data_IF_694844956456
#
_entry.id   IF_694844956456
#
_cell.length_a   1.000
_cell.length_b   1.000
_cell.length_c   1.000
_cell.angle_alpha   90.00
_cell.angle_beta   90.00
_cell.angle_gamma   90.00
#
_symmetry.space_group_name_H-M   'P 1'
#
loop_
_entity.id
_entity.type
_entity.pdbx_description
1 polymer ?
#
# COMPACT_ATOMS: atom_id res chain seq x y z
N UNK A 1 15.66 -46.69 -8.11
CA UNK A 1 14.58 -44.86 -8.56
C UNK A 1 13.40 -45.12 -7.25
N UNK A 2 13.28 -44.63 -6.95
CA UNK A 2 12.47 -44.27 -5.50
C UNK A 2 11.48 -43.82 -5.88
N UNK A 3 10.37 -43.59 -6.52
CA UNK A 3 9.29 -42.84 -7.17
C UNK A 3 9.24 -42.11 -5.59
N UNK A 4 8.89 -40.64 -5.75
CA UNK A 4 9.03 -40.10 -4.51
C UNK A 4 7.02 -39.61 -4.24
N UNK A 5 6.29 -40.43 -3.14
CA UNK A 5 5.23 -40.02 -3.23
C UNK A 5 4.89 -39.13 -3.34
N UNK A 6 4.95 -37.98 -4.14
CA UNK A 6 4.32 -36.67 -4.17
C UNK A 6 2.71 -37.08 -3.61
N UNK A 7 2.44 -36.47 -2.59
CA UNK A 7 0.49 -36.59 -2.39
C UNK A 7 0.07 -35.74 -2.99
N UNK A 8 -0.84 -36.01 -4.05
CA UNK A 8 -1.37 -35.31 -4.78
C UNK A 8 -2.05 -34.11 -3.54
N UNK A 9 -1.91 -32.66 -4.31
CA UNK A 9 -2.51 -31.80 -3.95
C UNK A 9 -3.87 -31.35 -4.14
N UNK A 10 -5.08 -30.79 -3.25
CA UNK A 10 -6.31 -30.25 -3.73
C UNK A 10 -6.28 -29.87 -5.57
N UNK A 11 -5.51 -29.12 -5.53
CA UNK A 11 -5.29 -28.35 -7.19
C UNK A 11 -5.19 -29.34 -8.08
N UNK A 12 -4.68 -30.76 -7.90
CA UNK A 12 -4.57 -31.48 -8.88
C UNK A 12 -6.15 -32.22 -9.67
N UNK A 13 -6.64 -32.15 -8.53
CA UNK A 13 -8.19 -32.62 -8.34
C UNK A 13 -9.12 -31.47 -9.18
N UNK A 14 -8.36 -30.32 -8.42
CA UNK A 14 -8.97 -28.89 -9.32
C UNK A 14 -9.00 -28.82 -10.81
N UNK A 15 -7.54 -29.23 -11.31
CA UNK A 15 -7.20 -29.02 -12.82
C UNK A 15 -7.97 -30.06 -13.39
N UNK A 16 -8.20 -31.33 -12.76
CA UNK A 16 -8.79 -32.06 -13.49
C UNK A 16 -10.15 -32.59 -13.77
N UNK A 17 -10.79 -31.46 -12.69
CA UNK A 17 -12.15 -31.10 -12.49
C UNK A 17 -12.45 -30.14 -13.64
N UNK A 18 -11.86 -29.18 -14.09
CA UNK A 18 -11.98 -28.09 -14.67
C UNK A 18 -11.49 -28.57 -15.97
N UNK A 19 -10.43 -29.52 -16.65
CA UNK A 19 -10.59 -30.60 -17.93
C UNK A 19 -12.02 -31.21 -17.63
N UNK A 20 -12.79 -31.38 -17.14
CA UNK A 20 -13.92 -32.29 -17.22
C UNK A 20 -14.09 -33.99 -17.15
N UNK A 21 -12.61 -34.23 -16.54
CA UNK A 21 -11.91 -35.57 -15.95
C UNK A 21 -12.74 -36.51 -15.09
N UNK A 22 -14.09 -36.55 -15.24
CA UNK A 22 -14.42 -37.12 -13.96
C UNK A 22 -13.50 -38.86 -13.60
N UNK A 23 -12.91 -39.15 -14.33
CA UNK A 23 -11.99 -40.54 -14.24
C UNK A 23 -10.82 -40.52 -13.39
N UNK A 24 -10.42 -39.15 -13.82
CA UNK A 24 -9.09 -39.00 -12.87
C UNK A 24 -9.69 -38.37 -11.82
N UNK A 25 -10.67 -37.13 -11.71
CA UNK A 25 -11.11 -36.85 -9.98
C UNK A 25 -11.59 -38.17 -9.26
N UNK A 26 -12.25 -39.31 -9.67
CA UNK A 26 -12.35 -40.27 -9.08
C UNK A 26 -10.81 -41.33 -8.67
N UNK A 27 -10.29 -41.36 -9.33
CA UNK A 27 -8.91 -41.68 -9.45
C UNK A 27 -8.23 -41.25 -8.33
N UNK A 28 -8.00 -39.47 -8.20
CA UNK A 28 -7.59 -38.92 -7.34
C UNK A 28 -8.44 -39.02 -5.70
N UNK A 29 -9.31 -39.43 -5.78
CA UNK A 29 -10.11 -39.42 -4.78
C UNK A 29 -10.11 -40.56 -3.78
N UNK A 30 -9.99 -41.82 -4.84
CA UNK A 30 -9.78 -42.68 -4.25
C UNK A 30 -8.15 -43.02 -3.63
N UNK A 31 -7.30 -42.16 -3.70
CA UNK A 31 -6.33 -42.22 -2.59
C UNK A 31 -6.10 -41.00 -1.91
N UNK A 32 -7.43 -40.58 -1.74
CA UNK A 32 -7.22 -39.43 -0.35
C UNK A 32 -7.05 -38.40 -0.44
N UNK A 33 -6.96 -37.83 -1.90
CA UNK A 33 -7.25 -36.45 -1.70
C UNK A 33 -7.97 -35.43 -1.24
N UNK A 34 -7.87 -34.40 -0.82
CA UNK A 34 -8.62 -33.42 0.01
C UNK A 34 -9.61 -33.06 -1.30
N UNK A 35 -10.90 -32.99 -1.41
CA UNK A 35 -11.91 -32.08 -2.11
C UNK A 35 -12.58 -30.44 -1.38
N UNK A 36 -11.91 -29.76 -1.45
CA UNK A 36 -13.07 -28.21 -1.14
C UNK A 36 -13.75 -28.05 -2.01
N UNK A 37 -14.54 -26.38 -1.49
CA UNK A 37 -14.79 -25.78 -2.52
C UNK A 37 -14.65 -25.32 -3.62
N UNK A 38 -13.43 -24.97 -3.61
CA UNK A 38 -12.87 -25.09 -4.91
C UNK A 38 -12.33 -25.93 -6.36
N UNK A 39 -12.44 -27.26 -5.88
CA UNK A 39 -13.00 -28.34 -7.42
C UNK A 39 -14.11 -27.95 -7.73
N UNK A 40 -15.08 -27.92 -7.05
CA UNK A 40 -16.64 -27.54 -7.97
C UNK A 40 -16.30 -26.52 -8.25
N UNK A 41 -16.17 -25.52 -7.75
CA UNK A 41 -15.72 -23.78 -8.47
C UNK A 41 -15.13 -23.86 -9.75
N UNK A 42 -13.56 -24.99 -10.00
CA UNK A 42 -13.03 -24.81 -10.50
C UNK A 42 -13.99 -25.25 -12.07
N UNK A 43 -14.52 -26.70 -11.90
CA UNK A 43 -15.25 -27.41 -13.05
C UNK A 43 -16.36 -26.53 -13.48
N UNK A 44 -17.24 -25.44 -12.33
CA UNK A 44 -18.27 -24.82 -12.91
C UNK A 44 -17.26 -23.48 -13.48
N UNK A 45 -16.22 -22.94 -13.31
CA UNK A 45 -15.46 -21.89 -14.38
C UNK A 45 -15.48 -22.52 -15.43
N UNK A 46 -14.91 -23.65 -15.53
CA UNK A 46 -14.88 -24.39 -16.97
C UNK A 46 -15.79 -24.82 -17.62
N UNK A 47 -17.13 -24.51 -17.76
CA UNK A 47 -18.42 -25.23 -17.57
C UNK A 47 -18.40 -26.66 -17.63
N UNK A 48 -18.12 -27.53 -16.79
CA UNK A 48 -17.82 -29.11 -16.67
C UNK A 48 -18.97 -29.53 -16.21
N UNK A 49 -20.05 -29.44 -16.47
CA UNK A 49 -21.49 -29.54 -16.03
C UNK A 49 -21.50 -31.09 -15.61
N UNK A 50 -21.15 -31.79 -16.20
CA UNK A 50 -20.77 -33.70 -16.01
C UNK A 50 -19.65 -33.51 -14.27
N UNK A 51 -18.95 -33.28 -14.72
CA UNK A 51 -18.11 -33.03 -13.79
C UNK A 51 -18.54 -32.07 -12.30
N UNK A 52 -19.76 -31.25 -12.61
CA UNK A 52 -20.31 -30.56 -11.55
C UNK A 52 -21.39 -31.40 -10.80
N UNK A 53 -21.83 -32.27 -11.65
CA UNK A 53 -23.32 -33.16 -11.36
C UNK A 53 -22.99 -34.20 -10.69
N UNK A 54 -21.50 -34.69 -11.16
CA UNK A 54 -21.19 -35.94 -10.56
C UNK A 54 -20.39 -35.37 -8.89
N UNK A 55 -20.10 -34.11 -9.22
CA UNK A 55 -19.48 -34.06 -7.46
C UNK A 55 -20.72 -33.28 -6.82
N UNK A 56 -21.54 -33.00 -7.57
CA UNK A 56 -23.14 -32.94 -6.21
C UNK A 56 -23.81 -33.79 -5.66
N UNK A 57 -23.45 -35.33 -6.87
CA UNK A 57 -23.85 -36.39 -6.52
C UNK A 57 -23.55 -37.72 -5.61
N UNK A 58 -22.28 -37.41 -5.46
CA UNK A 58 -21.40 -37.82 -4.56
C UNK A 58 -21.45 -37.04 -2.92
N UNK A 59 -22.25 -36.13 -3.05
CA UNK A 59 -23.26 -35.91 -1.47
C UNK A 59 -22.73 -35.31 -0.55
N UNK A 60 -21.51 -34.18 -0.65
CA UNK A 60 -21.48 -33.62 0.36
C UNK A 60 -20.57 -34.82 1.12
N UNK A 61 -20.04 -35.71 0.65
CA UNK A 61 -19.01 -36.74 1.57
C UNK A 61 -18.00 -36.42 1.30
N UNK A 62 -17.55 -35.25 0.09
CA UNK A 62 -16.14 -34.86 -0.36
C UNK A 62 -15.74 -33.91 0.14
N UNK A 63 -16.87 -32.69 1.04
CA UNK A 63 -16.22 -31.73 1.78
C UNK A 63 -15.72 -31.72 2.94
N UNK A 64 -15.64 -33.56 3.87
CA UNK A 64 -14.99 -33.38 5.14
C UNK A 64 -13.36 -34.29 5.06
N UNK A 65 -12.81 -33.80 4.71
CA UNK A 65 -11.34 -34.21 5.15
C UNK A 65 -10.26 -32.62 5.62
N UNK A 66 -10.49 -32.70 6.98
CA UNK A 66 -9.90 -31.75 7.93
C UNK A 66 -9.96 -32.27 9.28
N UNK A 67 -9.86 -32.52 10.17
CA UNK A 67 -9.16 -32.95 11.37
C UNK A 67 -10.80 -33.14 12.24
N UNK A 68 -10.24 -33.61 13.62
CA UNK A 68 -11.35 -34.16 14.47
C UNK A 68 -12.56 -33.73 14.87
N UNK A 69 -13.42 -33.35 14.87
CA UNK A 69 -14.60 -33.07 15.17
C UNK A 69 -15.49 -34.11 15.51
N UNK A 70 -16.78 -33.83 16.25
CA UNK A 70 -17.63 -34.74 17.09
C UNK A 70 -18.27 -34.66 15.64
N UNK A 71 -19.47 -36.25 15.59
CA UNK A 71 -19.89 -36.58 15.17
C UNK A 71 -21.46 -35.47 14.81
N UNK A 72 -21.92 -34.88 15.99
CA UNK A 72 -23.10 -34.13 15.75
C UNK A 72 -22.35 -32.16 15.03
N UNK A 73 -21.57 -31.99 15.36
CA UNK A 73 -20.90 -30.80 14.76
C UNK A 73 -20.70 -30.98 13.35
N UNK A 74 -20.33 -32.11 12.78
CA UNK A 74 -19.91 -32.95 11.12
C UNK A 74 -21.10 -32.40 10.45
N UNK A 75 -22.67 -32.68 10.92
CA UNK A 75 -23.65 -32.54 10.52
C UNK A 75 -23.75 -31.07 9.85
N UNK A 76 -23.94 -30.27 10.82
CA UNK A 76 -23.96 -28.67 10.66
C UNK A 76 -22.89 -28.37 9.62
N UNK A 77 -21.62 -28.86 10.25
CA UNK A 77 -20.74 -28.38 9.03
C UNK A 77 -20.54 -28.82 7.91
N UNK A 78 -20.88 -29.81 7.42
CA UNK A 78 -21.18 -30.46 6.06
C UNK A 78 -22.23 -29.77 5.24
N UNK A 79 -22.90 -29.50 6.11
CA UNK A 79 -24.19 -28.56 5.28
C UNK A 79 -24.26 -27.26 4.86
N UNK A 80 -23.35 -26.07 6.40
CA UNK A 80 -22.32 -25.29 5.58
C UNK A 80 -21.07 -25.48 4.91
N UNK A 81 -20.97 -26.37 4.76
CA UNK A 81 -19.24 -26.58 4.07
C UNK A 81 -20.37 -26.75 2.22
N UNK A 82 -21.04 -27.20 2.29
CA UNK A 82 -21.58 -27.85 1.26
C UNK A 82 -22.77 -26.53 0.41
N UNK A 83 -23.30 -25.73 1.16
CA UNK A 83 -24.01 -24.75 0.84
C UNK A 83 -23.14 -23.48 0.66
N UNK A 84 -21.64 -23.25 1.32
CA UNK A 84 -20.99 -22.51 0.61
C UNK A 84 -20.35 -22.90 -0.38
N UNK A 85 -20.35 -24.01 -0.45
CA UNK A 85 -19.35 -25.00 -1.96
C UNK A 85 -20.13 -24.40 -3.10
N UNK A 86 -21.66 -24.65 -2.94
CA UNK A 86 -22.68 -24.48 -3.86
C UNK A 86 -22.25 -22.86 -4.08
N UNK A 87 -22.69 -22.06 -3.68
CA UNK A 87 -22.18 -20.40 -3.73
C UNK A 87 -21.12 -20.37 -4.24
N UNK A 88 -20.08 -20.54 -4.15
CA UNK A 88 -18.85 -20.30 -4.82
C UNK A 88 -18.73 -20.70 -6.18
N UNK A 89 -19.07 -21.62 -6.55
CA UNK A 89 -19.33 -22.99 -7.70
C UNK A 89 -20.25 -22.36 -8.89
N UNK A 90 -21.65 -21.30 -7.86
CA UNK A 90 -22.56 -20.33 -8.63
C UNK A 90 -21.71 -19.50 -8.97
N UNK A 91 -20.81 -18.59 -8.10
CA UNK A 91 -20.37 -17.46 -8.13
C UNK A 91 -18.98 -16.95 -9.77
N UNK A 92 -18.50 -18.17 -9.60
CA UNK A 92 -17.42 -19.10 -10.44
C UNK A 92 -17.77 -19.10 -11.85
N UNK A 93 -19.08 -20.20 -12.07
CA UNK A 93 -20.12 -20.39 -13.12
C UNK A 93 -20.25 -18.58 -13.77
N UNK A 94 -20.97 -18.25 -12.65
CA UNK A 94 -21.18 -16.11 -13.42
C UNK A 94 -20.14 -15.62 -13.65
N UNK A 95 -19.23 -15.68 -13.13
CA UNK A 95 -17.98 -14.93 -13.74
C UNK A 95 -16.72 -15.28 -14.26
N UNK A 96 -17.27 -16.73 -14.70
CA UNK A 96 -17.33 -16.79 -16.01
C UNK A 96 -18.09 -16.60 -17.60
N UNK A 97 -19.29 -16.82 -16.80
CA UNK A 97 -19.96 -16.19 -18.55
C UNK A 97 -21.31 -17.46 -18.34
N UNK A 98 -21.07 -18.94 -17.76
CA UNK A 98 -21.75 -19.86 -18.15
C UNK A 98 -23.03 -19.88 -17.24
N UNK A 99 -24.04 -19.55 -18.00
CA UNK A 99 -25.52 -18.74 -17.37
C UNK A 99 -26.74 -19.86 -17.06
N UNK A 100 -26.61 -20.87 -18.20
CA UNK A 100 -27.33 -22.18 -17.91
C UNK A 100 -26.86 -22.88 -16.63
N UNK A 101 -25.02 -22.83 -16.36
CA UNK A 101 -24.58 -23.92 -15.04
C UNK A 101 -24.91 -23.29 -14.00
N UNK A 102 -24.63 -21.68 -14.20
CA UNK A 102 -25.17 -20.93 -13.14
C UNK A 102 -26.82 -21.48 -12.46
N UNK A 103 -27.49 -21.16 -13.30
CA UNK A 103 -28.74 -21.41 -13.49
C UNK A 103 -29.33 -22.41 -12.79
N UNK A 104 -28.54 -23.40 -13.13
CA UNK A 104 -28.99 -24.91 -12.42
C UNK A 104 -28.48 -25.22 -11.67
N UNK A 105 -26.95 -24.50 -10.66
CA UNK A 105 -26.63 -24.33 -9.71
C UNK A 105 -27.63 -23.93 -8.29
N UNK A 106 -28.15 -22.67 -9.31
CA UNK A 106 -29.00 -21.95 -8.24
C UNK A 106 -30.06 -22.59 -8.02
N UNK A 107 -30.91 -23.36 -8.55
CA UNK A 107 -31.98 -24.88 -8.36
C UNK A 107 -31.66 -25.33 -7.57
N UNK A 108 -30.45 -25.82 -7.44
CA UNK A 108 -29.45 -26.92 -6.41
C UNK A 108 -29.39 -26.20 -4.87
N UNK A 109 -29.87 -25.04 -4.28
CA UNK A 109 -29.70 -24.26 -4.01
C UNK A 109 -30.87 -24.62 -2.98
N UNK A 110 -30.99 -25.66 -1.88
CA UNK A 110 -32.15 -26.06 -1.37
C UNK A 110 -32.66 -24.56 0.01
N UNK A 111 -31.93 -23.60 0.34
CA UNK A 111 -32.03 -22.66 1.41
C UNK A 111 -32.47 -21.61 0.95
N UNK A 112 -32.40 -21.41 -0.27
CA UNK A 112 -32.73 -19.54 -0.97
C UNK A 112 -31.29 -19.11 -1.30
N UNK A 113 -30.84 -17.59 -1.30
CA UNK A 113 -29.79 -16.88 -1.45
C UNK A 113 -29.91 -16.46 -0.12
N UNK A 114 -28.81 -16.48 0.61
CA UNK A 114 -28.75 -15.40 2.09
C UNK A 114 -28.19 -13.74 1.52
N UNK A 115 -28.23 -12.78 2.12
CA UNK A 115 -27.59 -11.93 1.54
C UNK A 115 -26.01 -11.64 1.26
N UNK A 116 -25.57 -12.42 1.70
CA UNK A 116 -24.00 -13.01 0.92
C UNK A 116 -23.71 -13.12 0.25
N UNK A 117 -24.84 -14.90 -0.35
CA UNK A 117 -25.08 -15.31 -1.52
C UNK A 117 -25.31 -14.09 -2.65
N UNK A 118 -26.67 -13.36 -2.54
CA UNK A 118 -27.18 -12.07 -3.20
C UNK A 118 -26.24 -11.51 -3.71
N UNK A 119 -25.44 -10.47 -3.30
CA UNK A 119 -24.18 -9.73 -3.07
C UNK A 119 -23.04 -10.45 -3.74
N UNK A 120 -22.59 -11.88 -3.48
CA UNK A 120 -21.62 -12.12 -4.63
C UNK A 120 -22.38 -12.74 -6.18
N UNK A 121 -23.35 -13.04 -5.88
CA UNK A 121 -24.00 -13.50 -7.46
C UNK A 121 -24.17 -12.25 -8.80
N UNK A 122 -24.73 -11.58 -7.65
CA UNK A 122 -24.93 -9.82 -8.08
C UNK A 122 -23.36 -9.55 -8.70
N UNK A 123 -22.55 -9.27 -8.07
CA UNK A 123 -20.95 -9.17 -8.37
C UNK A 123 -20.81 -10.22 -9.40
N UNK A 124 -21.13 -11.36 -9.14
CA UNK A 124 -20.60 -12.47 -10.29
C UNK A 124 -20.73 -11.88 -11.58
N UNK A 125 -22.28 -11.73 -11.72
CA UNK A 125 -23.09 -11.83 -12.85
C UNK A 125 -23.00 -10.33 -13.61
N UNK A 126 -22.68 -9.93 -12.95
CA UNK A 126 -22.20 -8.00 -13.36
C UNK A 126 -21.15 -8.03 -13.84
N UNK A 127 -20.01 -8.87 -13.47
CA UNK A 127 -18.50 -9.04 -13.81
C UNK A 127 -18.46 -10.12 -15.46
N UNK A 128 -19.27 -11.24 -15.48
CA UNK A 128 -19.13 -11.82 -16.59
C UNK A 128 -19.55 -12.21 -17.10
N UNK A 129 -21.40 -12.06 -17.19
CA UNK A 129 -22.64 -12.69 -17.73
C UNK A 129 -22.93 -11.77 -19.00
N UNK A 130 -23.54 -11.54 -19.96
CA UNK A 130 -23.82 -10.52 -20.61
C UNK A 130 -25.56 -9.80 -20.22
N UNK A 131 -25.50 -8.70 -20.44
CA UNK A 131 -26.46 -7.99 -20.21
C UNK A 131 -28.36 -8.46 -20.94
N UNK A 132 -28.45 -9.21 -21.46
CA UNK A 132 -29.65 -9.80 -21.99
C UNK A 132 -29.79 -11.15 -21.15
N UNK A 133 -28.87 -12.00 -20.53
CA UNK A 133 -28.69 -13.01 -19.80
C UNK A 133 -28.83 -12.90 -18.41
N UNK A 134 -28.23 -11.67 -17.82
CA UNK A 134 -28.57 -10.88 -16.53
C UNK A 134 -29.62 -10.28 -16.05
N UNK A 135 -30.42 -9.62 -16.92
CA UNK A 135 -32.12 -9.60 -17.07
C UNK A 135 -32.95 -10.62 -16.69
N UNK A 136 -32.65 -11.95 -17.04
CA UNK A 136 -33.59 -13.09 -16.91
C UNK A 136 -33.44 -13.57 -15.21
N UNK A 137 -32.17 -13.44 -14.41
CA UNK A 137 -31.48 -14.32 -13.43
C UNK A 137 -31.55 -13.19 -11.99
N UNK A 138 -32.04 -11.66 -12.63
CA UNK A 138 -32.28 -10.91 -11.52
C UNK A 138 -33.41 -11.01 -11.11
N UNK A 139 -34.48 -11.49 -11.36
CA UNK A 139 -35.59 -10.79 -11.30
C UNK A 139 -36.05 -11.74 -9.65
N UNK A 140 -35.36 -12.98 -8.90
CA UNK A 140 -35.43 -13.52 -7.86
C UNK A 140 -34.17 -12.02 -6.71
N UNK A 141 -33.88 -11.36 -7.36
CA UNK A 141 -33.30 -10.57 -6.39
C UNK A 141 -33.63 -9.26 -6.35
N UNK A 142 -34.91 -8.93 -7.35
CA UNK A 142 -35.24 -7.81 -7.61
C UNK A 142 -35.79 -6.95 -5.94
N UNK A 143 -36.15 -7.56 -4.89
CA UNK A 143 -36.24 -6.78 -3.77
C UNK A 143 -35.28 -5.92 -3.12
N UNK A 144 -34.38 -6.76 -3.31
CA UNK A 144 -32.65 -6.30 -2.11
C UNK A 144 -31.77 -5.28 -3.20
N UNK A 145 -32.54 -5.26 -4.52
CA UNK A 145 -31.49 -4.44 -5.52
C UNK A 145 -31.84 -2.70 -5.15
N UNK A 146 -32.88 -2.84 -4.01
CA UNK A 146 -33.42 -1.18 -3.94
C UNK A 146 -32.07 -0.76 -3.01
N UNK A 147 -31.32 -1.35 -2.59
CA UNK A 147 -30.71 -0.75 -1.49
C UNK A 147 -29.14 -0.34 -2.47
N UNK A 148 -29.10 0.85 -2.42
CA UNK A 148 -27.78 1.68 -2.96
C UNK A 148 -26.02 0.84 -2.71
N UNK A 149 -26.15 -0.13 -1.41
CA UNK A 149 -25.00 -0.64 -1.60
C UNK A 149 -24.94 -1.86 -2.27
N UNK A 150 -25.96 -2.82 -2.78
CA UNK A 150 -25.68 -3.72 -4.07
C UNK A 150 -26.25 -3.09 -5.14
N UNK A 151 -26.85 -2.04 -5.38
CA UNK A 151 -26.80 -1.13 -7.32
C UNK A 151 -25.00 -1.23 -6.92
N UNK A 152 -24.27 -0.62 -5.84
CA UNK A 152 -22.67 0.10 -6.12
C UNK A 152 -21.99 -1.16 -6.34
N UNK A 153 -22.16 -1.87 -5.74
CA UNK A 153 -21.43 -3.10 -5.85
C UNK A 153 -21.72 -3.88 -7.33
N UNK A 154 -23.06 -4.05 -7.72
CA UNK A 154 -22.91 -4.44 -8.98
C UNK A 154 -22.78 -3.35 -9.94
N UNK A 155 -22.28 -2.06 -9.94
CA UNK A 155 -21.50 -0.95 -10.42
C UNK A 155 -20.26 -1.07 -10.79
N UNK A 156 -19.58 -1.50 -9.96
CA UNK A 156 -18.16 -1.63 -10.15
C UNK A 156 -17.59 -2.62 -10.95
N UNK A 157 -18.66 -3.82 -9.82
CA UNK A 157 -18.60 -5.13 -10.70
C UNK A 157 -18.37 -5.15 -12.15
N UNK A 158 -19.61 -4.71 -12.68
CA UNK A 158 -19.70 -4.08 -14.09
C UNK A 158 -18.74 -3.43 -14.97
N UNK A 159 -18.41 -3.02 -14.08
CA UNK A 159 -16.90 -1.38 -14.27
C UNK A 159 -15.45 -2.58 -14.70
N UNK A 160 -15.52 -3.56 -13.84
CA UNK A 160 -14.52 -4.32 -14.11
C UNK A 160 -14.50 -5.56 -14.96
N UNK A 161 -15.88 -5.44 -15.62
CA UNK A 161 -16.24 -7.09 -16.04
C UNK A 161 -15.42 -6.81 -17.52
N UNK A 162 -14.75 -7.88 -18.26
CA UNK A 162 -14.07 -7.89 -19.26
C UNK A 162 -14.52 -7.95 -20.42
N UNK A 163 -16.35 -8.21 -20.70
CA UNK A 163 -17.09 -8.13 -21.34
C UNK A 163 -16.76 -7.03 -22.03
N UNK A 164 -17.33 -6.70 -23.66
CA UNK A 164 -17.43 -5.62 -24.31
C UNK A 164 -18.63 -4.72 -23.96
N UNK A 165 -19.86 -5.32 -23.32
CA UNK A 165 -21.12 -4.97 -22.84
C UNK A 165 -21.34 -4.04 -21.69
N UNK A 166 -19.77 -4.01 -20.88
CA UNK A 166 -20.17 -3.67 -20.06
C UNK A 166 -20.90 -2.35 -19.68
N UNK A 167 -20.81 -1.41 -20.27
CA UNK A 167 -21.44 0.26 -20.79
C UNK A 167 -22.88 -0.38 -20.50
N UNK A 168 -23.53 -1.28 -21.42
CA UNK A 168 -24.93 -1.37 -21.39
C UNK A 168 -25.17 -1.91 -19.78
N UNK A 169 -24.49 -2.94 -19.32
CA UNK A 169 -24.90 -3.57 -18.15
C UNK A 169 -25.07 -2.62 -16.96
N UNK A 170 -23.48 -1.20 -17.19
CA UNK A 170 -23.73 -0.27 -16.27
C UNK A 170 -24.93 1.10 -16.22
N UNK A 171 -25.50 0.84 -17.75
CA UNK A 171 -26.53 1.90 -17.74
C UNK A 171 -27.73 1.48 -17.25
N UNK A 172 -27.88 -0.17 -17.53
CA UNK A 172 -29.06 -0.56 -17.37
C UNK A 172 -28.99 -0.69 -15.62
N UNK A 173 -27.72 -0.86 -15.09
CA UNK A 173 -27.96 -1.12 -13.19
C UNK A 173 -27.78 0.91 -13.01
N UNK A 174 -27.06 1.91 -13.60
CA UNK A 174 -27.90 3.14 -12.98
C UNK A 174 -29.01 3.95 -13.55
N UNK A 175 -30.00 2.79 -14.20
CA UNK A 175 -30.87 3.71 -14.67
C UNK A 175 -31.94 3.48 -13.20
N UNK A 176 -31.31 2.88 -12.54
CA UNK A 176 -32.41 1.83 -10.94
C UNK A 176 -32.09 2.67 -10.05
N UNK A 177 -31.31 4.02 -9.78
CA UNK A 177 -31.24 4.52 -8.39
C UNK A 177 -29.84 5.89 -9.03
N UNK A 178 -29.16 6.75 -8.42
CA UNK A 178 -28.66 7.12 -8.47
C UNK A 178 -27.48 7.70 -7.57
N UNK A 179 -28.08 6.99 -6.30
CA UNK A 179 -27.17 7.33 -4.93
C UNK A 179 -25.99 6.23 -5.08
N UNK A 180 -26.07 4.99 -5.91
CA UNK A 180 -24.99 3.72 -6.10
C UNK A 180 -23.57 4.45 -6.79
N UNK A 181 -24.10 5.57 -7.82
CA UNK A 181 -23.38 5.95 -8.81
C UNK A 181 -21.82 6.37 -8.09
N UNK A 182 -22.08 7.39 -6.44
CA UNK A 182 -20.92 7.84 -6.09
C UNK A 182 -19.68 6.81 -5.83
N UNK A 183 -20.78 6.06 -5.32
CA UNK A 183 -19.88 4.90 -4.77
C UNK A 183 -19.15 3.56 -5.41
N UNK A 184 -19.68 3.76 -6.89
CA UNK A 184 -18.91 3.25 -8.21
C UNK A 184 -17.52 3.80 -8.46
N UNK A 185 -17.37 5.44 -8.00
CA UNK A 185 -16.11 5.98 -8.41
C UNK A 185 -14.69 5.42 -8.29
N UNK A 186 -14.35 4.66 -7.11
CA UNK A 186 -13.00 3.90 -6.94
C UNK A 186 -13.25 2.89 -8.52
N UNK A 187 -13.82 2.76 -9.32
CA UNK A 187 -14.19 2.04 -10.42
C UNK A 187 -13.14 2.46 -11.12
N UNK A 188 -12.92 3.81 -11.37
CA UNK A 188 -11.46 4.30 -12.32
C UNK A 188 -9.66 3.98 -12.18
N UNK A 189 -9.70 2.66 -10.47
CA UNK A 189 -8.79 2.58 -10.40
C UNK A 189 -8.87 1.29 -11.23
N UNK A 190 -9.51 0.98 -11.94
CA UNK A 190 -9.52 -0.03 -13.05
C UNK A 190 -8.89 -0.02 -14.25
N UNK A 191 -8.17 -1.10 -14.67
CA UNK A 191 -7.43 -0.73 -15.97
C UNK A 191 -7.93 0.16 -17.19
N UNK A 192 -9.32 -0.14 -17.66
CA UNK A 192 -10.01 0.94 -18.09
C UNK A 192 -10.90 1.87 -17.21
N UNK A 193 -10.65 2.30 -16.10
CA UNK A 193 -10.73 3.68 -15.25
C UNK A 193 -11.25 4.75 -16.11
N UNK A 194 -10.24 5.29 -17.48
CA UNK A 194 -10.54 6.42 -18.32
C UNK A 194 -11.86 6.01 -18.74
N UNK A 195 -11.95 5.31 -19.29
CA UNK A 195 -13.60 4.64 -20.38
C UNK A 195 -14.73 4.71 -19.26
N UNK A 196 -14.51 4.27 -18.48
CA UNK A 196 -15.69 4.13 -17.19
C UNK A 196 -15.82 5.62 -16.65
N UNK A 197 -14.66 6.72 -16.46
CA UNK A 197 -15.44 7.70 -16.10
C UNK A 197 -15.78 9.20 -17.13
N UNK A 198 -15.32 8.44 -18.55
CA UNK A 198 -15.99 9.70 -19.44
C UNK A 198 -17.43 8.71 -19.91
N UNK A 199 -17.57 7.54 -19.62
CA UNK A 199 -18.97 7.32 -19.91
C UNK A 199 -19.92 7.44 -18.43
N UNK A 200 -19.76 7.31 -17.26
CA UNK A 200 -20.10 8.49 -15.98
C UNK A 200 -20.33 9.44 -16.65
N UNK A 201 -19.35 10.44 -16.66
CA UNK A 201 -19.60 12.37 -17.18
C UNK A 201 -20.50 12.09 -18.24
N UNK A 202 -20.50 11.34 -19.66
CA UNK A 202 -21.10 11.62 -21.09
C UNK A 202 -22.23 11.28 -21.04
N UNK A 203 -22.68 9.56 -20.44
CA UNK A 203 -24.15 9.61 -20.32
C UNK A 203 -25.00 9.94 -18.99
N UNK A 204 -24.52 9.82 -18.12
CA UNK A 204 -25.04 9.98 -16.80
C UNK A 204 -24.89 11.23 -16.18
N UNK A 205 -24.17 12.50 -16.96
CA UNK A 205 -23.81 13.72 -16.25
C UNK A 205 -23.29 13.90 -15.22
N UNK A 206 -22.64 12.53 -14.63
CA UNK A 206 -22.26 12.69 -13.02
C UNK A 206 -21.63 13.90 -12.52
N UNK A 207 -21.78 14.09 -11.63
CA UNK A 207 -20.34 15.22 -11.14
C UNK A 207 -20.45 14.49 -9.42
N UNK A 208 -18.69 13.86 -9.46
CA UNK A 208 -18.80 13.95 -8.00
C UNK A 208 -18.53 14.86 -7.02
N UNK A 209 -18.71 14.77 -5.79
CA UNK A 209 -18.43 15.78 -4.88
C UNK A 209 -17.02 15.91 -4.83
N UNK A 210 -16.92 16.91 -4.84
CA UNK A 210 -15.22 17.90 -4.46
C UNK A 210 -14.25 16.64 -4.05
N UNK A 211 -14.77 15.89 -2.82
CA UNK A 211 -14.11 15.22 -1.48
C UNK A 211 -14.08 13.89 -1.52
N UNK A 212 -14.78 13.35 -2.60
CA UNK A 212 -14.66 11.98 -3.40
C UNK A 212 -13.63 12.23 -4.26
N UNK A 213 -14.01 13.06 -5.53
CA UNK A 213 -13.11 13.42 -6.01
C UNK A 213 -11.88 13.55 -5.39
N UNK A 214 -11.42 14.36 -4.68
CA UNK A 214 -9.89 13.96 -4.34
C UNK A 214 -9.65 12.96 -3.85
N UNK A 215 -9.99 12.05 -3.01
CA UNK A 215 -10.10 10.89 -2.39
C UNK A 215 -9.80 9.55 -4.03
N UNK A 216 -10.76 10.12 -4.98
CA UNK A 216 -9.75 9.09 -5.94
C UNK A 216 -9.18 9.51 -6.14
N UNK A 217 -8.58 10.77 -6.51
CA UNK A 217 -7.11 11.26 -7.52
C UNK A 217 -6.01 11.01 -6.91
N UNK A 218 -6.25 11.07 -5.06
CA UNK A 218 -5.03 10.03 -4.26
C UNK A 218 -5.11 8.34 -4.46
N UNK A 219 -6.08 7.47 -4.64
CA UNK A 219 -6.22 6.12 -5.29
C UNK A 219 -5.28 5.96 -6.15
N UNK A 220 -5.93 6.76 -7.23
CA UNK A 220 -5.88 7.02 -8.36
C UNK A 220 -4.09 6.85 -8.81
N UNK A 221 -3.72 8.14 -8.20
CA UNK A 221 -1.82 8.20 -8.07
C UNK A 221 -1.34 6.90 -7.47
N UNK A 222 -1.74 6.19 -6.45
CA UNK A 222 -1.04 5.20 -5.86
C UNK A 222 -1.39 3.88 -6.52
N UNK A 223 -2.04 3.43 -7.11
CA UNK A 223 -3.15 2.27 -7.79
C UNK A 223 -1.98 1.74 -9.14
N UNK A 224 -1.41 0.42 -8.87
CA UNK A 224 -0.81 0.16 -10.07
C UNK A 224 -1.19 0.16 -11.53
N UNK A 225 -2.71 -0.06 -11.49
CA UNK A 225 -3.76 -0.38 -12.24
C UNK A 225 -4.35 0.52 -12.98
N UNK A 226 -4.46 2.09 -12.16
CA UNK A 226 -4.51 3.47 -13.00
C UNK A 226 -3.50 3.83 -13.94
N UNK A 227 -4.04 4.05 -14.85
CA UNK A 227 -3.22 5.00 -16.06
C UNK A 227 -2.81 6.46 -15.42
N UNK A 228 -2.04 7.20 -16.23
CA UNK A 228 -1.50 8.27 -16.33
C UNK A 228 -2.74 9.34 -16.73
N UNK A 229 -3.61 8.56 -17.78
CA UNK A 229 -4.22 9.34 -18.77
C UNK A 229 -5.82 9.95 -17.26
N UNK A 230 -6.17 8.43 -16.78
CA UNK A 230 -6.90 8.37 -15.57
C UNK A 230 -6.99 9.20 -14.78
N UNK A 231 -5.44 9.59 -13.83
CA UNK A 231 -5.21 10.21 -13.29
C UNK A 231 -5.42 11.57 -13.84
N UNK A 232 -4.83 12.14 -14.47
CA UNK A 232 -4.84 13.84 -15.72
C UNK A 232 -6.27 13.85 -15.58
N UNK A 233 -7.04 12.96 -16.42
CA UNK A 233 -8.79 13.00 -16.38
C UNK A 233 -9.29 13.75 -14.98
N UNK A 234 -8.84 12.93 -13.89
CA UNK A 234 -9.77 13.09 -12.85
C UNK A 234 -8.77 14.56 -11.74
N UNK A 235 -7.63 15.11 -11.87
CA UNK A 235 -7.02 16.10 -11.87
C UNK A 235 -8.06 17.43 -12.76
N UNK A 236 -7.78 17.66 -13.96
CA UNK A 236 -8.45 18.21 -14.29
C UNK A 236 -9.91 18.87 -13.95
N UNK A 237 -10.45 17.60 -13.06
CA UNK A 237 -11.82 18.17 -12.50
C UNK A 237 -11.91 18.58 -11.59
N UNK A 238 -10.83 18.01 -10.87
CA UNK A 238 -10.97 18.42 -8.92
C UNK A 238 -10.01 19.59 -8.81
N UNK A 239 -9.28 20.27 -10.07
CA UNK A 239 -8.74 21.06 -10.29
C UNK A 239 -9.62 22.44 -10.21
N UNK A 240 -10.43 22.19 -10.82
CA UNK A 240 -11.59 23.19 -11.35
C UNK A 240 -12.07 23.91 -10.36
N UNK A 241 -12.40 22.74 -9.17
CA UNK A 241 -12.83 23.68 -7.92
C UNK A 241 -12.10 24.02 -7.07
N UNK A 242 -12.53 24.82 -5.59
CA UNK A 242 -11.20 25.36 -5.13
C UNK A 242 -10.94 24.22 -3.86
N UNK A 243 -12.51 23.47 -3.87
CA UNK A 243 -12.60 22.40 -2.71
C UNK A 243 -11.72 20.91 -3.05
N UNK A 244 -11.94 20.73 -4.05
CA UNK A 244 -11.24 19.66 -5.02
C UNK A 244 -9.22 19.76 -5.18
N UNK A 245 -9.20 21.02 -4.88
CA UNK A 245 -7.92 21.41 -4.58
C UNK A 245 -7.03 21.51 -3.49
N UNK A 246 -8.08 21.40 -2.78
CA UNK A 246 -7.37 21.50 -1.29
C UNK A 246 -7.60 20.03 -0.86
N UNK A 247 -8.25 19.26 -1.67
CA UNK A 247 -8.08 17.36 -1.36
C UNK A 247 -7.50 17.12 -1.91
N UNK A 248 -6.67 18.06 -3.45
CA UNK A 248 -5.39 17.19 -3.62
C UNK A 248 -3.78 17.87 -3.27
N UNK A 249 -4.07 18.54 -2.29
CA UNK A 249 -2.38 18.68 -1.75
C UNK A 249 -1.89 17.69 -1.34
N UNK A 250 -0.10 18.20 -2.03
CA UNK A 250 0.73 16.90 -1.81
C UNK A 250 0.50 15.68 -2.10
N UNK A 251 0.34 15.21 -3.55
CA UNK A 251 0.62 13.75 -4.05
C UNK A 251 1.97 13.15 -4.07
N UNK A 252 3.07 13.96 -3.56
CA UNK A 252 4.28 13.70 -3.79
C UNK A 252 4.51 11.96 -3.28
N UNK A 253 3.88 11.46 -1.98
CA UNK A 253 4.26 10.00 -1.21
C UNK A 253 3.30 9.24 -2.22
N UNK A 254 2.23 9.72 -2.79
CA UNK A 254 1.39 8.89 -4.25
C UNK A 254 1.79 8.50 -5.25
N UNK A 255 2.43 9.52 -6.10
CA UNK A 255 3.04 9.39 -7.21
C UNK A 255 4.30 8.89 -7.18
N UNK A 256 5.50 8.83 -6.23
CA UNK A 256 6.41 8.30 -6.16
C UNK A 256 6.11 6.58 -6.19
N UNK A 257 5.11 5.86 -6.14
CA UNK A 257 4.55 4.47 -5.95
C UNK A 257 4.83 4.07 -7.39
N UNK A 258 5.96 4.14 -8.49
CA UNK A 258 6.45 3.55 -9.48
C UNK A 258 6.06 3.71 -10.49
N UNK A 259 5.11 4.99 -10.79
CA UNK A 259 4.71 5.13 -12.21
C UNK A 259 5.72 6.46 -12.65
N UNK A 260 6.33 6.58 -13.88
CA UNK A 260 7.16 8.32 -13.84
C UNK A 260 5.95 9.04 -14.78
N UNK A 261 5.56 8.76 -15.82
CA UNK A 261 4.00 9.06 -16.31
C UNK A 261 2.65 10.13 -15.21
N UNK A 262 2.62 9.19 -14.22
CA UNK A 262 2.11 9.95 -12.97
C UNK A 262 2.79 10.50 -12.09
N UNK A 263 3.65 10.69 -11.82
CA UNK A 263 4.64 11.72 -11.16
C UNK A 263 4.96 12.81 -12.61
N UNK A 264 4.79 12.66 -13.70
CA UNK A 264 5.00 13.88 -14.71
C UNK A 264 3.66 14.69 -14.64
N UNK A 265 2.54 14.04 -14.71
CA UNK A 265 1.12 14.63 -14.72
C UNK A 265 1.09 15.89 -13.47
N UNK A 266 1.76 14.61 -12.17
CA UNK A 266 1.32 15.40 -11.07
C UNK A 266 2.45 16.92 -10.78
N UNK A 267 3.55 16.47 -11.02
CA UNK A 267 4.62 17.64 -11.65
C UNK A 267 3.90 18.54 -12.49
N UNK A 268 2.92 18.44 -13.89
CA UNK A 268 2.67 19.55 -14.34
C UNK A 268 1.44 20.20 -14.10
N UNK A 269 0.66 19.81 -13.65
CA UNK A 269 -0.53 19.93 -12.39
C UNK A 269 0.02 21.13 -11.19
N UNK A 270 0.96 21.19 -10.63
CA UNK A 270 1.70 22.08 -9.82
C UNK A 270 1.04 21.60 -8.67
N UNK A 271 1.08 20.33 -7.97
CA UNK A 271 0.96 19.64 -7.29
C UNK A 271 1.70 18.87 -6.35
N UNK A 272 2.87 19.32 -6.47
CA UNK A 272 4.16 18.64 -5.98
C UNK A 272 4.28 19.99 -5.10
N UNK A 273 4.43 20.61 -3.71
CA UNK A 273 4.62 22.02 -2.92
C UNK A 273 5.81 22.21 -2.89
N UNK A 274 6.56 20.96 -3.34
CA UNK A 274 8.37 21.33 -2.75
C UNK A 274 8.96 21.87 -4.32
N UNK A 275 9.69 22.53 -4.85
CA UNK A 275 10.40 23.02 -5.92
C UNK A 275 11.39 22.10 -6.38
N UNK A 276 11.86 21.32 -5.50
CA UNK A 276 13.08 20.15 -4.98
C UNK A 276 12.02 18.94 -5.22
N UNK A 277 11.66 17.85 -5.86
CA UNK A 277 10.48 16.60 -5.21
C UNK A 277 11.33 15.83 -4.42
N UNK A 278 11.94 16.29 -3.28
CA UNK A 278 12.23 15.69 -2.25
C UNK A 278 11.87 14.61 -1.27
N UNK A 279 10.60 14.75 -0.61
CA UNK A 279 9.57 13.83 -0.22
C UNK A 279 9.21 12.65 -1.40
N UNK A 280 8.88 13.07 -2.74
CA UNK A 280 8.76 11.97 -3.91
C UNK A 280 9.80 11.03 -3.92
N UNK A 281 11.23 11.70 -3.90
CA UNK A 281 12.36 11.12 -4.23
C UNK A 281 12.63 9.97 -2.50
N UNK A 282 12.48 10.50 -1.62
CA UNK A 282 12.67 9.80 -0.74
C UNK A 282 11.49 8.22 -0.76
N UNK A 283 10.01 8.67 -1.05
CA UNK A 283 9.35 7.66 -1.17
C UNK A 283 9.72 6.76 -2.04
N UNK A 284 10.35 7.71 -3.62
CA UNK A 284 10.74 6.38 -4.64
C UNK A 284 11.30 5.79 -4.30
N UNK A 285 12.82 6.31 -3.33
CA UNK A 285 14.15 4.56 -2.79
C UNK A 285 13.03 3.85 -1.75
N UNK A 286 12.38 4.86 -0.71
CA UNK A 286 11.69 3.78 0.22
C UNK A 286 10.93 2.38 -0.50
N UNK A 287 10.23 2.55 -1.45
CA UNK A 287 9.54 1.45 -2.29
C UNK A 287 10.23 1.26 -3.15
N UNK A 288 11.64 1.58 -3.93
CA UNK A 288 12.86 0.44 -4.44
C UNK A 288 12.00 1.00 -5.44
N UNK A 289 11.47 2.15 -6.38
CA UNK A 289 11.13 2.84 -7.61
C UNK A 289 12.37 3.28 -8.12
N UNK A 290 13.50 2.75 -8.74
CA UNK A 290 14.55 3.02 -9.53
C UNK A 290 14.35 4.31 -10.54
N UNK A 291 13.22 3.97 -11.58
CA UNK A 291 13.29 4.69 -12.92
C UNK A 291 12.33 6.06 -12.12
N UNK A 292 11.63 5.98 -10.82
CA UNK A 292 10.86 7.31 -10.29
C UNK A 292 11.87 7.68 -9.92
N UNK A 293 12.60 7.37 -9.27
CA UNK A 293 14.27 8.03 -8.84
C UNK A 293 14.77 8.67 -9.61
N UNK A 294 14.99 7.83 -10.75
CA UNK A 294 15.78 8.33 -11.41
C UNK A 294 15.01 9.89 -12.52
N UNK A 295 13.59 9.76 -13.02
CA UNK A 295 13.22 10.45 -13.32
C UNK A 295 12.96 12.09 -12.62
N UNK A 296 12.78 11.62 -11.31
CA UNK A 296 12.54 12.95 -10.58
C UNK A 296 13.95 13.46 -10.50
N UNK A 297 15.57 12.44 -10.44
CA UNK A 297 17.22 13.28 -9.95
C UNK A 297 17.05 14.07 -11.62
N UNK A 298 16.29 13.87 -12.92
CA UNK A 298 17.06 13.88 -13.81
C UNK A 298 15.83 15.91 -14.30
N UNK A 299 14.55 15.78 -13.12
CA UNK A 299 13.89 16.78 -13.67
C UNK A 299 14.87 18.19 -12.62
N UNK A 300 15.14 17.33 -11.68
CA UNK A 300 15.80 18.32 -10.57
C UNK A 300 17.14 18.75 -11.36
N UNK A 301 18.06 17.86 -11.67
CA UNK A 301 19.03 18.83 -12.86
C UNK A 301 18.69 19.60 -13.96
N UNK A 302 17.48 19.44 -14.41
CA UNK A 302 16.94 20.60 -15.40
C UNK A 302 16.58 21.75 -15.03
N UNK A 303 15.72 21.72 -13.81
CA UNK A 303 15.40 22.68 -13.20
C UNK A 303 16.37 23.42 -12.48
N UNK A 304 16.90 23.34 -11.72
CA UNK A 304 17.85 24.08 -10.71
C UNK A 304 19.20 23.58 -10.81
N UNK A 305 20.09 23.60 -11.78
CA UNK A 305 21.35 23.94 -11.64
C UNK A 305 22.41 24.55 -10.21
N UNK A 306 22.30 24.93 -9.85
CA UNK A 306 22.47 25.41 -8.58
C UNK A 306 22.28 24.86 -7.10
N UNK A 307 20.90 24.64 -6.88
CA UNK A 307 20.38 23.88 -6.04
C UNK A 307 20.91 22.16 -6.11
N UNK A 308 20.94 21.85 -7.50
CA UNK A 308 22.14 20.57 -7.44
C UNK A 308 23.25 20.52 -6.56
N UNK A 309 24.15 21.55 -7.15
CA UNK A 309 25.43 21.41 -6.24
C UNK A 309 25.57 22.36 -4.57
N UNK A 310 24.70 22.65 -3.77
CA UNK A 310 24.86 23.47 -3.18
C UNK A 310 24.54 23.12 -1.23
N UNK A 311 23.62 22.33 -1.59
CA UNK A 311 23.27 21.55 -0.41
C UNK A 311 21.83 20.39 -0.96
N UNK A 312 22.60 19.38 -1.08
CA UNK A 312 21.14 18.38 -1.35
C UNK A 312 20.14 17.71 -0.25
N UNK A 313 19.30 18.50 0.47
CA UNK A 313 18.41 17.81 1.03
C UNK A 313 17.79 16.50 0.81
N UNK A 314 17.94 15.93 -0.64
CA UNK A 314 18.30 15.17 -1.44
C UNK A 314 18.82 13.90 -1.02
N UNK A 315 20.48 13.79 -0.46
CA UNK A 315 21.30 13.22 -0.26
C UNK A 315 20.70 12.54 1.36
N UNK A 316 20.32 13.52 2.16
CA UNK A 316 20.13 13.29 3.22
C UNK A 316 18.91 12.46 3.44
N UNK A 317 17.67 12.76 2.51
CA UNK A 317 16.27 11.60 2.39
C UNK A 317 17.00 10.25 1.41
N UNK A 318 17.80 10.17 0.80
CA UNK A 318 18.00 8.85 0.91
C UNK A 318 19.19 8.20 1.13
N UNK A 319 20.16 8.44 2.64
CA UNK A 319 20.81 8.42 3.54
C UNK A 319 19.86 7.74 4.75
N UNK A 320 18.27 8.35 4.74
CA UNK A 320 18.04 7.49 5.71
C UNK A 320 17.26 5.98 5.44
N UNK A 321 17.51 5.76 4.34
CA UNK A 321 16.84 4.33 3.99
C UNK A 321 18.25 3.78 3.85
N UNK A 322 18.99 3.36 4.71
CA UNK A 322 20.19 2.46 5.03
C UNK A 322 20.08 1.43 3.65
N UNK A 323 19.78 1.53 2.83
CA UNK A 323 20.30 0.61 1.18
C UNK A 323 21.73 0.95 0.92
N UNK A 324 22.65 0.23 0.83
CA UNK A 324 23.94 0.85 0.47
C UNK A 324 23.81 0.43 -1.15
N UNK A 325 22.24 -0.56 -1.46
CA UNK A 325 22.81 -0.37 -3.49
C UNK A 325 21.96 1.01 -3.78
N UNK A 326 21.21 1.30 -2.77
CA UNK A 326 20.82 2.60 -3.41
C UNK A 326 21.57 4.36 -3.53
N UNK A 327 22.53 3.89 -1.96
CA UNK A 327 23.41 4.84 -2.35
C UNK A 327 24.34 4.88 -3.27
N UNK A 328 25.26 3.65 -3.31
CA UNK A 328 25.93 3.62 -4.70
C UNK A 328 25.51 4.29 -6.15
N UNK A 329 24.46 3.58 -6.15
CA UNK A 329 23.49 4.27 -7.52
C UNK A 329 23.27 5.51 -7.15
N UNK A 330 22.74 6.56 -6.35
CA UNK A 330 22.72 7.55 -6.26
C UNK A 330 24.26 8.32 -6.44
N UNK A 331 25.22 7.69 -5.85
CA UNK A 331 27.08 8.05 -6.40
C UNK A 331 27.09 8.08 -8.07
N UNK A 332 26.04 7.16 -8.73
CA UNK A 332 26.91 7.00 -9.94
C UNK A 332 25.76 7.91 -10.80
N UNK A 333 24.60 8.14 -10.24
CA UNK A 333 23.72 9.37 -10.92
C UNK A 333 24.57 10.92 -10.52
N UNK A 334 25.71 10.91 -9.81
CA UNK A 334 26.02 11.89 -9.78
C UNK A 334 25.62 13.06 -8.94
N UNK A 335 24.25 12.23 -7.61
CA UNK A 335 24.17 13.14 -6.79
C UNK A 335 25.19 14.01 -5.67
N UNK A 336 25.39 15.23 -5.89
CA UNK A 336 26.61 15.91 -5.03
C UNK A 336 26.22 15.83 -3.48
N UNK A 337 26.48 14.79 -3.07
CA UNK A 337 26.14 13.98 -1.83
C UNK A 337 27.25 14.63 -0.24
N UNK A 338 26.11 15.89 0.20
CA UNK A 338 26.94 16.65 0.87
C UNK A 338 27.18 16.09 2.34
N UNK A 339 27.10 17.68 3.26
CA UNK A 339 27.42 17.40 4.71
C UNK A 339 25.93 16.54 5.00
N UNK A 340 25.16 16.69 4.42
CA UNK A 340 23.69 16.46 4.80
C UNK A 340 23.46 15.19 4.76
N UNK A 341 24.20 14.36 3.98
CA UNK A 341 24.63 12.89 3.57
C UNK A 341 24.89 11.90 5.47
N UNK A 342 25.56 12.63 5.96
CA UNK A 342 26.10 11.98 7.20
C UNK A 342 25.04 12.49 8.29
N UNK A 343 24.39 13.15 8.19
CA UNK A 343 23.03 13.11 9.31
C UNK A 343 22.24 12.22 8.68
N UNK A 344 21.32 12.14 7.35
CA UNK A 344 20.64 11.14 7.10
C UNK A 344 20.84 9.63 7.66
N UNK A 345 22.59 9.55 7.07
CA UNK A 345 23.19 7.96 7.45
C UNK A 345 23.20 7.68 9.01
N UNK A 346 23.40 8.49 10.10
CA UNK A 346 23.04 8.81 11.38
C UNK A 346 21.90 8.60 11.67
N UNK A 347 21.11 9.10 11.03
CA UNK A 347 19.35 9.18 11.56
C UNK A 347 18.77 7.33 11.18
N UNK A 348 19.52 6.67 10.51
CA UNK A 348 19.21 5.43 9.63
C UNK A 348 19.96 4.38 10.74
N UNK A 349 21.11 4.56 11.24
CA UNK A 349 21.55 4.00 12.09
C UNK A 349 22.51 2.88 11.78
N UNK A 350 22.53 2.82 9.98
CA UNK A 350 23.54 2.41 10.02
C UNK A 350 25.15 2.31 9.54
N UNK A 351 25.92 1.04 10.27
CA UNK A 351 27.12 1.60 10.57
C UNK A 351 27.94 1.32 8.86
N UNK A 352 27.59 0.23 8.35
CA UNK A 352 28.51 0.34 6.86
C UNK A 352 27.76 1.71 6.03
N UNK A 353 26.93 2.31 6.02
CA UNK A 353 26.74 3.23 5.40
C UNK A 353 27.38 4.27 5.92
N UNK A 354 27.78 4.63 7.25
CA UNK A 354 28.47 5.66 7.88
C UNK A 354 30.34 4.90 7.42
N UNK A 355 30.46 4.13 7.41
CA UNK A 355 32.19 3.77 7.09
C UNK A 355 32.61 3.95 5.52
N UNK A 356 31.46 3.39 4.42
CA UNK A 356 31.32 3.98 3.08
C UNK A 356 31.63 5.32 3.30
N UNK A 357 30.98 6.25 3.93
CA UNK A 357 31.13 8.09 3.77
C UNK A 357 32.84 8.24 4.11
N UNK A 358 33.14 7.70 4.62
CA UNK A 358 34.99 7.74 5.52
C UNK A 358 35.55 6.63 3.86
N UNK A 359 35.30 6.23 3.72
CA UNK A 359 35.46 5.04 2.23
C UNK A 359 36.00 6.02 1.39
N UNK A 360 34.23 6.91 0.96
CA UNK A 360 34.33 7.14 -0.05
C UNK A 360 35.36 9.26 0.43
N UNK A 361 35.65 9.31 0.99
CA UNK A 361 36.49 10.63 1.16
C UNK A 361 35.57 11.64 1.95
N UNK A 362 34.26 11.48 2.09
CA UNK A 362 33.07 12.51 2.53
C UNK A 362 33.60 13.15 3.51
N UNK A 363 33.68 14.34 3.83
CA UNK A 363 34.38 15.11 4.69
C UNK A 363 32.95 15.00 5.42
N UNK A 364 32.94 14.84 6.90
CA UNK A 364 31.72 14.70 8.01
C UNK A 364 31.22 16.68 8.61
N UNK A 365 30.20 16.89 8.60
CA UNK A 365 30.38 18.28 9.13
C UNK A 365 30.35 18.57 10.57
N UNK A 366 31.54 20.22 10.80
CA UNK A 366 31.85 20.79 11.90
C UNK A 366 31.20 20.78 12.77
N UNK A 367 29.36 20.91 12.63
CA UNK A 367 28.48 21.29 13.46
C UNK A 367 28.34 20.17 14.60
N UNK A 368 28.98 19.35 14.56
CA UNK A 368 27.96 18.15 15.36
C UNK A 368 26.51 17.53 15.17
N UNK A 369 26.19 17.97 14.23
CA UNK A 369 24.83 17.45 13.63
C UNK A 369 24.41 15.89 13.27
N UNK A 370 25.43 14.86 12.88
CA UNK A 370 25.31 13.57 13.17
C UNK A 370 24.87 13.14 14.47
N UNK A 371 26.01 13.46 15.49
CA UNK A 371 25.57 13.18 16.85
C UNK A 371 24.16 14.03 17.23
N UNK A 372 23.57 14.94 17.11
CA UNK A 372 22.19 15.57 17.43
C UNK A 372 21.30 14.38 17.06
N UNK A 373 21.37 14.12 16.08
CA UNK A 373 20.54 13.07 15.16
C UNK A 373 20.32 11.82 15.67
N UNK A 374 21.72 11.27 16.12
CA UNK A 374 21.32 9.62 16.45
C UNK A 374 21.39 10.30 18.38
N UNK A 375 21.39 11.10 18.93
CA UNK A 375 20.98 11.75 19.89
C UNK A 375 19.88 11.59 20.46
N UNK A 376 19.22 12.16 19.81
CA UNK A 376 17.68 12.69 19.41
C UNK A 376 16.68 11.31 19.53
N UNK A 377 17.52 9.92 18.39
CA UNK A 377 17.05 8.96 18.53
C UNK A 377 17.13 7.79 19.13
N UNK A 378 18.04 8.42 20.32
CA UNK A 378 18.40 7.81 21.71
C UNK A 378 19.17 6.64 20.77
N UNK A 379 19.86 6.50 19.66
CA UNK A 379 21.33 5.31 19.47
C UNK A 379 22.60 5.67 19.72
N UNK A 380 22.55 4.90 21.05
CA UNK A 380 24.24 5.08 21.72
C UNK A 380 25.38 4.10 20.41
N UNK A 381 24.27 3.05 19.96
CA UNK A 381 25.50 2.43 18.99
C UNK A 381 26.16 3.16 17.94
N UNK A 382 25.27 4.17 16.98
CA UNK A 382 25.71 4.80 15.79
C UNK A 382 26.04 6.16 16.85
N UNK A 383 26.05 6.62 17.99
CA UNK A 383 27.06 7.64 18.59
C UNK A 383 28.05 7.18 18.84
N UNK A 384 28.98 5.86 19.20
CA UNK A 384 29.67 5.22 19.51
C UNK A 384 30.32 4.47 17.96
N UNK A 385 29.50 4.56 17.10
CA UNK A 385 30.29 4.48 16.14
C UNK A 385 30.67 5.85 15.19
N UNK A 386 30.01 7.32 15.47
CA UNK A 386 30.89 8.56 14.95
C UNK A 386 31.88 8.83 15.84
N UNK A 387 31.73 8.64 16.89
CA UNK A 387 33.37 8.85 17.74
C UNK A 387 34.75 8.11 17.11
N UNK A 388 33.75 6.49 16.72
CA UNK A 388 35.12 5.63 16.34
C UNK A 388 35.62 6.00 15.00
N UNK A 389 34.37 6.71 14.31
CA UNK A 389 34.50 7.21 12.82
C UNK A 389 35.68 8.83 12.84
N UNK A 390 35.60 8.92 14.14
CA UNK A 390 36.51 10.43 14.18
C UNK A 390 35.70 11.88 14.07
N UNK A 391 33.86 11.82 13.54
CA UNK A 391 33.40 12.67 13.38
C UNK A 391 33.27 13.68 14.31
N UNK A 392 33.68 15.00 14.46
CA UNK A 392 33.82 16.31 15.01
C UNK A 392 32.71 16.18 15.69
N UNK A 393 32.60 16.98 17.16
CA UNK A 393 31.70 17.22 17.90
C UNK A 393 30.78 18.27 17.79
N UNK A 394 30.99 19.37 16.61
CA UNK A 394 30.51 20.70 17.11
C UNK A 394 31.94 21.92 17.24
N UNK A 395 31.52 22.57 17.32
CA UNK A 395 32.45 23.92 17.58
C UNK A 395 32.18 23.44 19.40
N UNK A 396 33.68 24.50 19.82
CA UNK A 396 33.34 24.54 21.38
C UNK A 396 32.50 25.24 22.38
N UNK A 397 31.15 25.76 21.53
CA UNK A 397 29.94 26.31 22.09
C UNK A 397 28.84 25.90 22.60
N UNK A 398 29.21 24.66 22.39
CA UNK A 398 28.19 23.18 23.20
C UNK A 398 26.84 23.67 22.94
N UNK A 399 26.65 24.01 20.85
CA UNK A 399 25.44 24.06 20.31
C UNK A 399 25.36 22.58 20.01
N UNK A 400 25.56 21.82 20.03
CA UNK A 400 25.25 20.29 19.28
C UNK A 400 24.67 19.75 20.12
N UNK A 401 25.07 19.71 21.55
CA UNK A 401 24.52 19.06 23.04
C UNK A 401 23.09 19.73 23.24
N UNK A 402 23.52 21.40 22.98
CA UNK A 402 22.19 21.89 23.56
C UNK A 402 20.91 21.37 22.48
N UNK A 403 21.44 21.84 21.22
CA UNK A 403 20.08 21.33 20.17
C UNK A 403 19.39 19.85 20.49
N UNK A 404 19.78 19.01 21.26
CA UNK A 404 19.44 17.87 21.64
C UNK A 404 18.48 18.07 22.77
N UNK A 405 18.58 18.51 23.51
CA UNK A 405 17.60 19.61 24.41
C UNK A 405 16.30 20.14 23.68
N UNK A 406 16.87 20.82 22.82
CA UNK A 406 15.93 21.57 21.60
C UNK A 406 14.93 20.62 21.34
N UNK A 407 15.55 20.03 20.27
CA UNK A 407 15.03 18.89 19.61
C UNK A 407 13.94 17.76 19.67
N UNK A 408 14.63 16.84 20.50
CA UNK A 408 14.17 16.01 21.45
C UNK A 408 12.87 16.40 22.56
N UNK A 409 11.67 15.60 21.69
CA UNK A 409 10.27 15.62 22.94
C UNK A 409 10.52 14.49 23.62
N UNK A 410 11.20 12.84 23.19
CA UNK A 410 10.87 12.53 24.25
C UNK A 410 12.26 12.53 25.28
N UNK A 411 12.54 11.80 26.59
CA UNK A 411 14.03 11.40 27.46
C UNK A 411 14.95 11.15 26.57
N UNK A 412 16.03 11.48 26.32
CA UNK A 412 17.38 10.91 25.57
C UNK A 412 18.49 11.35 26.74
N UNK A 413 17.87 11.05 28.01
CA UNK A 413 18.79 10.93 29.05
C UNK A 413 20.45 10.34 28.71
N UNK A 414 20.06 8.63 28.32
CA UNK A 414 21.13 8.16 27.86
C UNK A 414 22.35 8.38 27.21
N UNK A 415 21.29 9.35 25.92
CA UNK A 415 22.62 10.05 25.15
C UNK A 415 22.97 11.43 25.76
N UNK A 416 22.60 12.36 26.59
CA UNK A 416 23.21 12.86 26.54
C UNK A 416 24.19 12.80 27.42
N UNK A 417 24.14 11.61 28.51
CA UNK A 417 24.91 11.46 29.33
C UNK A 417 25.92 10.40 28.69
N UNK A 418 25.85 10.01 27.88
CA UNK A 418 27.44 9.32 26.21
C UNK A 418 27.83 10.62 26.04
N UNK A 419 27.35 11.81 25.43
CA UNK A 419 28.06 12.79 24.99
C UNK A 419 28.94 13.47 26.18
N UNK A 420 28.20 13.52 27.30
CA UNK A 420 28.78 14.04 28.05
C UNK A 420 30.36 13.44 28.38
N UNK A 421 30.00 12.21 29.01
CA UNK A 421 31.27 10.94 28.72
C UNK A 421 32.00 11.12 27.90
N UNK A 422 31.93 11.06 27.00
CA UNK A 422 32.58 11.15 25.60
C UNK A 422 33.30 12.59 25.28
N UNK A 423 33.00 13.59 26.22
CA UNK A 423 34.00 14.78 26.21
C UNK A 423 33.40 15.77 25.11
N UNK A 424 32.00 15.71 24.95
CA UNK A 424 31.38 16.91 24.11
C UNK A 424 31.04 17.98 25.18
N UNK A 425 32.30 19.75 24.41
CA UNK A 425 31.70 20.63 25.46
C UNK A 425 30.24 20.96 25.47
N UNK A 426 29.89 21.56 26.75
CA UNK A 426 28.59 22.20 27.16
C UNK A 426 28.25 23.70 27.55
N UNK A 427 27.70 24.53 26.78
CA UNK A 427 27.71 25.34 27.15
C UNK A 427 25.80 25.55 28.19
N UNK A 428 26.55 25.34 30.06
CA UNK A 428 25.04 25.03 30.50
C UNK A 428 24.42 25.97 30.65
N UNK A 429 24.87 27.38 29.65
CA UNK A 429 23.35 28.63 29.92
C UNK A 429 22.63 28.63 28.63
N UNK A 430 22.98 28.00 27.73
CA UNK A 430 22.82 27.75 26.44
C UNK A 430 21.56 26.49 26.34
N UNK A 431 22.23 25.36 26.78
CA UNK A 431 21.64 23.84 27.35
C UNK A 431 20.47 24.14 28.30
N UNK A 432 20.18 25.06 28.99
CA UNK A 432 19.21 25.50 30.06
C UNK A 432 18.24 26.73 29.24
N UNK A 433 18.95 27.52 28.34
CA UNK A 433 17.78 28.20 27.85
C UNK A 433 16.91 27.21 26.40
N UNK A 434 17.77 26.20 25.73
CA UNK A 434 16.84 25.06 24.74
C UNK A 434 16.02 24.65 25.48
N UNK A 435 16.41 23.78 26.21
CA UNK A 435 15.67 22.82 27.10
C UNK A 435 14.14 23.51 27.46
N UNK A 436 14.38 25.08 28.00
CA UNK A 436 13.30 25.20 28.35
C UNK A 436 12.26 26.12 27.61
N UNK A 437 12.32 26.15 26.20
CA UNK A 437 11.86 26.44 24.96
C UNK A 437 11.81 25.24 23.96
N UNK A 438 12.67 24.15 23.64
CA UNK A 438 12.53 23.21 22.89
C UNK A 438 11.35 22.37 23.02
N UNK A 439 11.18 21.13 22.20
CA UNK A 439 9.85 20.02 22.30
C UNK A 439 9.49 19.63 23.54
N UNK A 440 10.52 19.20 24.11
CA UNK A 440 10.33 17.88 25.61
C UNK A 440 10.68 18.88 26.24
N UNK A 441 10.39 20.25 26.76
CA UNK A 441 10.37 21.10 28.22
C UNK A 441 10.35 20.85 29.60
N UNK A 442 9.74 19.83 29.95
CA UNK A 442 9.42 19.28 31.02
C UNK A 442 10.14 18.52 31.36
N UNK A 443 11.09 17.10 30.78
CA UNK A 443 11.99 16.66 31.09
C UNK A 443 13.34 17.15 30.75
N UNK A 444 13.48 17.99 29.77
CA UNK A 444 14.47 18.29 29.56
C UNK A 444 15.46 19.42 30.47
N UNK A 445 14.89 20.15 31.03
CA UNK A 445 14.36 21.45 31.89
C UNK A 445 15.52 20.48 33.59
N UNK A 446 14.25 19.14 33.90
CA UNK A 446 14.36 18.96 35.66
C UNK A 446 15.85 17.96 34.75
N UNK A 447 16.34 17.64 33.97
CA UNK A 447 17.64 16.91 33.61
C UNK A 447 18.77 17.72 33.79
N UNK A 448 18.65 19.09 33.08
CA UNK A 448 19.77 20.50 33.43
C UNK A 448 19.60 20.67 34.51
N UNK A 449 19.13 20.93 35.34
CA UNK A 449 18.53 21.08 36.80
C UNK A 449 19.49 19.78 37.81
N UNK A 450 19.35 18.76 37.74
CA UNK A 450 19.78 17.42 38.11
C UNK A 450 21.07 17.33 37.92
N UNK A 451 21.73 17.63 36.35
CA UNK A 451 23.00 17.39 36.71
C UNK A 451 23.55 18.90 36.61
N UNK A 452 22.95 20.65 36.91
CA UNK A 452 23.76 21.30 37.27
C UNK A 452 24.25 21.03 38.30
N UNK A 453 22.76 20.35 39.44
CA UNK A 453 23.35 20.36 40.92
C UNK A 453 24.13 19.18 41.19
N UNK A 454 24.55 17.87 40.37
CA UNK A 454 25.95 17.07 40.00
C UNK A 454 27.27 17.45 39.72
N UNK A 455 27.48 18.68 39.82
CA UNK A 455 28.45 19.47 39.62
C UNK A 455 29.20 19.33 37.93
N UNK A 456 28.62 19.15 37.08
CA UNK A 456 29.09 18.90 35.81
C UNK A 456 29.09 20.06 35.47
N UNK A 457 27.94 21.20 35.50
CA UNK A 457 28.07 22.80 35.54
C UNK A 457 29.19 23.92 36.37
N UNK A 458 29.75 22.96 37.40
CA UNK A 458 30.55 23.48 38.19
C UNK A 458 32.23 23.42 37.55
N UNK A 459 32.19 22.44 37.36
CA UNK A 459 33.59 22.03 36.76
C UNK A 459 34.03 22.83 35.80
N UNK A 460 33.54 23.06 34.75
CA UNK A 460 33.64 23.96 33.73
C UNK A 460 34.42 25.35 34.27
N UNK A 461 34.36 25.59 35.32
CA UNK A 461 34.22 26.97 36.22
C UNK A 461 35.80 27.15 36.97
N UNK A 462 36.53 26.08 37.28
CA UNK A 462 37.95 25.63 37.39
C UNK A 462 38.32 24.79 36.98
N UNK A 463 38.51 24.70 35.23
CA UNK A 463 39.71 24.50 34.62
C UNK A 463 39.76 25.32 33.55
#
# INVERSE_FOLDING_TARGET
MSAARLTPTGEEVAAAAAAGDVGVCRWLLARGCPVAWDVLAAAAAANQCSACEWLLDQGGQCWAVSMAMPAAAKGDWLLDSGARGLSVAMFAAAKAGHVELCAWLLRHKLDGLDLSDQKGLLASLAEGCKLNMQQEYWQPLKGDLADPAMQALGLQAAAASPTPDWQAKATWLAGRGVPAISAALPSALLPDGLAWLQWLDDTLCYRPEPDSLGRCVAEAAKAATATAETLQWLLARALANPIGRESCEDLSAEAAGGSVAKLEVTLREGLLEDPLPVRALRDALRRGHRAAAAWLLDVCRASNPLLWSRDCRMGAAAAELSDMRQLEWLREQGLPLGASLWTGTAASGCETALEWLVEGGYEPPADGSPYVTAACSGDLCTLAVLRRLGVPFGDDDGEAFSEVLWASEVSVSPALLWMLEAGMSVCWGLAAWKAARGRGRSWAQEWVREQAARGWAQAEATA
#
